data_IF_104992230022
#
_entry.id   IF_104992230022
#
_cell.length_a   1.000
_cell.length_b   1.000
_cell.length_c   1.000
_cell.angle_alpha   90.00
_cell.angle_beta   90.00
_cell.angle_gamma   90.00
#
_symmetry.space_group_name_H-M   'P 1'
#
loop_
_entity.id
_entity.type
_entity.pdbx_description
1 polymer ?
#
# COMPACT_ATOMS: atom_id res chain seq x y z
N UNK A 1 4.99 -0.71 -10.41
CA UNK A 1 5.83 0.38 -9.58
C UNK A 1 7.42 -0.51 -8.87
N UNK A 2 7.95 0.41 -8.81
CA UNK A 2 9.51 0.30 -8.55
C UNK A 2 9.67 1.67 -7.17
N UNK A 3 9.78 1.32 -5.54
CA UNK A 3 10.18 1.86 -5.19
C UNK A 3 11.69 2.11 -4.55
N UNK A 4 12.46 2.30 -5.30
CA UNK A 4 13.62 2.48 -4.64
C UNK A 4 14.21 3.44 -3.70
N UNK A 5 15.35 3.49 -2.62
CA UNK A 5 16.07 4.15 -1.87
C UNK A 5 15.51 5.81 -2.71
N UNK A 6 16.05 6.81 -1.73
CA UNK A 6 15.49 8.41 -2.41
C UNK A 6 16.94 8.79 -3.00
N UNK A 7 18.19 8.24 -2.43
CA UNK A 7 19.22 8.56 -3.15
C UNK A 7 19.53 8.35 -5.13
N UNK A 8 18.20 7.48 -5.32
CA UNK A 8 18.07 6.79 -6.75
C UNK A 8 17.06 7.50 -7.35
N UNK A 9 16.21 8.00 -6.74
CA UNK A 9 14.99 8.98 -7.85
C UNK A 9 15.04 9.36 -8.85
N UNK A 10 16.00 10.84 -8.64
CA UNK A 10 16.14 11.46 -9.54
C UNK A 10 16.60 10.95 -11.13
N UNK A 11 18.05 9.88 -10.63
CA UNK A 11 18.36 9.42 -11.64
C UNK A 11 17.72 8.41 -12.09
N UNK A 12 16.62 7.60 -11.62
CA UNK A 12 15.55 6.86 -12.60
C UNK A 12 14.68 7.25 -12.58
N UNK A 13 14.04 8.39 -12.73
CA UNK A 13 13.27 8.93 -13.39
C UNK A 13 13.83 9.49 -14.78
N UNK A 14 14.98 10.18 -14.51
CA UNK A 14 15.58 10.93 -15.65
C UNK A 14 15.84 9.66 -17.47
N UNK A 15 15.90 8.88 -16.63
CA UNK A 15 16.31 7.35 -17.10
C UNK A 15 14.72 6.97 -17.71
N UNK A 16 13.53 7.78 -17.72
CA UNK A 16 12.25 7.28 -17.57
C UNK A 16 11.91 5.62 -18.09
N UNK A 17 11.69 5.16 -17.35
CA UNK A 17 11.42 3.60 -17.17
C UNK A 17 10.32 3.09 -17.28
N UNK A 18 9.88 2.06 -18.16
CA UNK A 18 8.66 1.96 -18.66
C UNK A 18 7.71 0.86 -17.45
N UNK A 19 7.73 1.60 -16.03
CA UNK A 19 7.18 1.25 -14.75
C UNK A 19 6.93 2.41 -14.06
N UNK A 20 6.05 2.69 -13.26
CA UNK A 20 6.06 3.38 -12.19
C UNK A 20 7.12 3.68 -11.21
N UNK A 21 7.62 4.75 -10.89
CA UNK A 21 8.43 4.91 -9.85
C UNK A 21 7.40 5.63 -8.73
N UNK A 22 8.33 4.69 -7.76
CA UNK A 22 7.35 5.39 -6.30
C UNK A 22 8.51 5.60 -5.16
N UNK A 23 8.50 6.36 -4.42
CA UNK A 23 8.99 7.32 -3.34
C UNK A 23 8.63 6.69 -1.74
N UNK A 24 9.77 5.49 -1.03
CA UNK A 24 9.40 5.19 0.32
C UNK A 24 8.58 5.96 1.29
N UNK A 25 8.32 7.18 1.31
CA UNK A 25 8.13 8.14 2.05
C UNK A 25 8.50 10.12 1.27
N UNK A 26 7.76 10.61 2.37
CA UNK A 26 7.14 11.62 1.63
C UNK A 26 7.67 12.95 3.57
N UNK A 27 7.69 14.12 3.25
CA UNK A 27 7.60 14.71 4.29
C UNK A 27 6.01 15.42 4.73
N UNK A 28 5.29 15.57 6.01
CA UNK A 28 4.38 15.92 6.12
C UNK A 28 4.55 17.85 6.21
N UNK A 29 5.51 18.15 6.03
CA UNK A 29 5.56 19.81 5.44
C UNK A 29 5.92 19.51 4.02
N UNK A 30 5.23 21.27 4.01
CA UNK A 30 5.28 21.66 2.63
C UNK A 30 6.72 22.55 2.34
N UNK A 31 7.22 22.76 1.47
CA UNK A 31 8.57 23.34 1.00
C UNK A 31 8.92 24.51 1.97
N UNK A 32 9.91 24.47 2.70
CA UNK A 32 10.52 25.64 3.93
C UNK A 32 11.95 24.66 4.46
N UNK A 33 12.10 25.63 5.52
CA UNK A 33 13.33 25.03 6.30
C UNK A 33 12.98 23.65 7.15
N UNK A 34 12.93 22.50 6.68
CA UNK A 34 12.78 21.45 6.76
C UNK A 34 14.25 20.35 6.34
N UNK A 35 15.26 20.82 6.84
CA UNK A 35 16.46 20.02 6.21
C UNK A 35 16.30 18.93 6.53
N UNK A 36 17.04 17.52 5.34
CA UNK A 36 16.83 16.73 5.14
C UNK A 36 15.38 15.95 4.48
N UNK A 37 14.38 16.59 4.53
CA UNK A 37 13.40 16.51 4.28
C UNK A 37 12.87 16.51 2.69
N UNK A 38 12.13 15.32 1.57
CA UNK A 38 11.60 15.83 0.76
C UNK A 38 10.52 15.82 0.79
N UNK A 39 9.76 16.48 0.31
CA UNK A 39 8.46 17.56 0.13
C UNK A 39 7.94 16.73 -1.35
N UNK A 40 6.58 16.44 -1.43
CA UNK A 40 5.68 15.52 -2.50
C UNK A 40 6.48 16.40 -3.85
N UNK A 41 6.11 17.66 -4.06
CA UNK A 41 6.74 18.45 -5.47
C UNK A 41 7.67 18.12 -5.86
N UNK A 42 8.93 17.74 -4.78
CA UNK A 42 10.51 18.07 -5.26
C UNK A 42 10.27 16.01 -5.46
N UNK A 43 9.14 15.45 -5.19
CA UNK A 43 9.61 13.84 -5.35
C UNK A 43 8.83 14.34 -7.02
N UNK A 44 7.60 14.58 -7.06
CA UNK A 44 7.48 14.71 -8.49
C UNK A 44 8.00 14.97 -9.62
N UNK A 45 8.91 16.40 -9.03
CA UNK A 45 9.97 16.76 -10.48
C UNK A 45 10.84 15.66 -10.57
N UNK A 46 11.27 14.82 -9.39
CA UNK A 46 11.87 13.58 -9.84
C UNK A 46 11.20 12.69 -10.38
N UNK A 47 10.42 12.89 -11.18
CA UNK A 47 9.13 12.15 -11.59
C UNK A 47 8.08 10.95 -11.19
N UNK A 48 8.72 11.03 -9.40
CA UNK A 48 7.74 10.06 -8.76
C UNK A 48 6.25 10.35 -8.86
N UNK A 49 5.71 9.13 -8.98
CA UNK A 49 3.96 8.77 -9.43
C UNK A 49 3.42 8.12 -8.20
N UNK A 50 3.92 7.57 -7.59
CA UNK A 50 3.22 6.99 -6.51
C UNK A 50 4.09 7.43 -4.95
N UNK A 51 3.54 7.06 -3.65
CA UNK A 51 4.36 7.50 -2.83
C UNK A 51 3.96 6.69 -1.43
N UNK A 52 4.88 5.45 -0.84
CA UNK A 52 4.47 4.93 0.11
C UNK A 52 4.41 5.60 1.55
N UNK A 53 2.98 5.87 2.36
CA UNK A 53 3.14 6.95 3.57
C UNK A 53 2.34 5.39 4.55
N UNK A 54 3.04 5.56 5.86
CA UNK A 54 2.65 5.08 7.16
C UNK A 54 3.01 3.66 7.17
N UNK A 55 4.07 3.34 6.69
CA UNK A 55 4.74 2.19 6.56
C UNK A 55 5.28 1.75 8.35
N UNK A 56 4.66 0.46 8.47
CA UNK A 56 5.07 -0.42 9.70
C UNK A 56 6.28 0.30 10.42
N UNK A 57 7.46 0.06 9.23
CA UNK A 57 8.52 0.49 10.03
C UNK A 57 9.00 2.01 10.41
N UNK A 58 7.91 3.16 9.66
CA UNK A 58 8.25 4.02 9.80
C UNK A 58 7.13 4.41 11.02
N UNK A 59 6.29 4.31 11.51
CA UNK A 59 5.68 4.15 12.60
C UNK A 59 6.33 3.88 13.97
N UNK A 60 6.81 2.30 13.95
CA UNK A 60 7.73 2.35 14.76
C UNK A 60 9.02 2.89 15.35
N UNK A 61 9.78 3.42 13.78
CA UNK A 61 11.48 3.66 13.98
C UNK A 61 11.16 5.33 14.01
N UNK A 62 10.01 6.38 13.50
CA UNK A 62 10.33 7.45 13.14
C UNK A 62 9.35 8.24 13.39
N UNK A 63 8.70 7.85 14.06
CA UNK A 63 7.49 8.18 15.10
C UNK A 63 6.40 8.98 13.83
N UNK A 64 6.26 8.50 12.79
CA UNK A 64 4.66 8.83 11.83
C UNK A 64 3.68 8.20 12.76
N UNK A 65 3.13 8.83 13.42
CA UNK A 65 1.91 8.81 14.38
C UNK A 65 0.61 8.63 12.79
N UNK A 66 -0.60 8.69 13.10
CA UNK A 66 -1.94 8.60 12.23
C UNK A 66 -1.98 10.30 12.20
N UNK A 67 -1.50 11.20 13.12
CA UNK A 67 -1.61 12.07 12.39
C UNK A 67 -0.78 12.70 11.52
N UNK A 68 0.48 12.58 11.59
CA UNK A 68 1.54 12.67 10.95
C UNK A 68 1.23 12.07 9.21
N UNK A 69 0.98 10.95 9.55
CA UNK A 69 0.33 9.67 8.37
C UNK A 69 -0.59 10.42 8.11
N UNK A 70 -2.02 11.20 8.22
CA UNK A 70 -2.65 12.13 7.54
C UNK A 70 -2.56 13.15 6.99
N UNK A 71 -1.57 13.90 7.30
CA UNK A 71 -0.76 14.91 6.95
C UNK A 71 0.41 15.03 5.81
N UNK A 72 1.10 13.36 5.69
CA UNK A 72 1.53 13.00 4.77
C UNK A 72 0.61 12.74 3.31
N UNK A 73 -0.35 11.73 3.42
CA UNK A 73 -1.86 11.74 2.68
C UNK A 73 -2.38 12.67 1.88
N UNK A 74 -2.15 13.70 2.46
CA UNK A 74 -2.76 14.97 1.91
C UNK A 74 -1.61 15.50 1.15
N UNK A 75 -0.42 15.72 1.25
CA UNK A 75 0.67 16.37 0.62
C UNK A 75 0.86 15.63 -1.07
N UNK A 76 0.85 14.24 -0.45
CA UNK A 76 0.82 13.23 -1.48
C UNK A 76 -0.56 13.71 -2.85
N UNK A 77 -1.71 13.86 -2.33
CA UNK A 77 -2.43 13.97 -2.83
C UNK A 77 -2.72 15.61 -3.64
N UNK A 78 -2.32 16.62 -2.91
CA UNK A 78 -1.99 17.85 -3.09
C UNK A 78 -1.41 17.98 -4.16
N UNK A 79 -0.46 17.44 -4.24
CA UNK A 79 1.12 16.89 -5.19
C UNK A 79 0.63 17.04 -6.62
N UNK A 80 -0.69 16.00 -7.07
CA UNK A 80 -1.50 15.03 -7.63
C UNK A 80 -0.65 13.90 -8.04
N UNK A 81 -0.08 13.09 -6.76
CA UNK A 81 0.68 12.03 -6.77
C UNK A 81 -0.54 10.76 -5.93
N UNK A 82 -0.22 9.79 -6.74
CA UNK A 82 -1.03 8.54 -5.73
C UNK A 82 -0.07 8.40 -4.35
N UNK A 83 -0.99 7.76 -3.54
CA UNK A 83 -0.97 7.48 -1.85
C UNK A 83 -0.82 5.75 -2.45
N UNK A 84 0.24 4.99 -1.52
CA UNK A 84 -0.16 3.57 -0.99
C UNK A 84 0.24 3.94 0.24
N UNK A 85 -0.99 4.37 1.07
CA UNK A 85 -1.18 4.24 2.27
C UNK A 85 -1.18 2.53 3.16
N UNK A 86 -0.44 2.88 3.62
CA UNK A 86 -0.15 1.40 4.65
C UNK A 86 -1.08 1.64 6.11
N UNK A 87 -1.52 0.54 6.44
CA UNK A 87 -2.22 -0.01 7.88
C UNK A 87 -1.61 -1.80 8.02
N UNK A 88 -1.78 -1.04 9.40
CA UNK A 88 -1.84 -3.12 10.07
C UNK A 88 -1.56 -2.81 11.53
N UNK A 89 -1.88 -4.32 11.82
CA UNK A 89 -1.89 -4.55 13.28
C UNK A 89 -0.71 -5.13 13.85
N UNK A 90 -0.09 -5.13 14.99
CA UNK A 90 0.52 -6.01 16.19
C UNK A 90 -0.02 -7.06 15.93
N UNK A 91 0.96 -8.36 16.72
CA UNK A 91 0.57 -9.35 17.20
C UNK A 91 -0.48 -9.09 18.31
N UNK A 92 0.09 -8.23 19.39
CA UNK A 92 -0.45 -8.01 20.40
C UNK A 92 -2.50 -7.87 20.11
N UNK A 93 -2.10 -6.76 19.30
CA UNK A 93 -3.60 -6.63 19.05
C UNK A 93 -4.40 -7.64 18.12
N UNK A 94 -3.85 -8.63 17.39
CA UNK A 94 -4.48 -9.92 16.99
C UNK A 94 -4.74 -10.61 18.54
N UNK A 95 -3.99 -11.13 19.00
CA UNK A 95 -4.02 -11.71 20.12
C UNK A 95 -5.40 -11.55 20.97
N UNK A 96 -5.44 -9.94 21.46
CA UNK A 96 -6.38 -9.26 22.40
C UNK A 96 -7.98 -8.97 21.60
N UNK A 97 -7.82 -9.74 20.42
CA UNK A 97 -9.24 -9.49 19.12
C UNK A 97 -9.46 -7.82 18.84
N UNK A 98 -8.62 -6.84 18.79
CA UNK A 98 -9.30 -5.78 18.48
C UNK A 98 -7.63 -5.15 16.99
N UNK A 99 -7.61 -5.85 16.27
CA UNK A 99 -7.23 -5.85 15.26
C UNK A 99 -7.79 -5.25 14.13
N UNK A 100 -9.49 -5.89 13.99
CA UNK A 100 -9.67 -4.85 13.06
C UNK A 100 -10.36 -3.08 13.27
N UNK A 101 -10.27 -2.96 14.48
CA UNK A 101 -10.66 -1.80 15.22
C UNK A 101 -9.25 -1.18 15.01
N UNK A 102 -8.07 -1.39 15.11
CA UNK A 102 -6.67 -0.98 15.24
C UNK A 102 -6.71 -0.65 13.43
N UNK A 103 -6.88 -1.21 12.80
CA UNK A 103 -6.70 -0.84 11.57
C UNK A 103 -8.00 -0.21 10.81
N UNK A 104 -8.90 -0.24 10.99
CA UNK A 104 -10.27 0.83 10.90
C UNK A 104 -9.87 2.06 11.33
N UNK A 105 -9.20 2.02 12.69
CA UNK A 105 -8.75 3.90 13.33
C UNK A 105 -8.09 4.17 12.35
N UNK A 106 -7.19 3.12 11.73
CA UNK A 106 -6.32 4.12 11.21
C UNK A 106 -6.00 4.53 9.44
N UNK A 107 -7.52 3.90 8.80
CA UNK A 107 -8.21 4.26 7.58
C UNK A 107 -8.75 5.17 8.04
N UNK A 108 -9.80 5.49 9.07
CA UNK A 108 -10.61 6.31 9.12
C UNK A 108 -9.71 7.74 9.38
N UNK A 109 -8.61 8.02 10.57
CA UNK A 109 -7.53 8.55 10.40
C UNK A 109 -6.83 9.35 9.69
N UNK A 110 -6.29 8.81 8.40
CA UNK A 110 -6.26 8.82 7.07
C UNK A 110 -6.46 9.13 5.75
N UNK A 111 -7.71 8.74 5.87
CA UNK A 111 -8.47 9.14 4.61
C UNK A 111 -10.03 9.03 4.27
N UNK A 112 -10.96 9.01 5.71
CA UNK A 112 -12.06 9.27 5.49
C UNK A 112 -12.62 10.79 5.41
N UNK A 113 -11.80 11.38 5.68
CA UNK A 113 -11.85 13.21 5.50
C UNK A 113 -11.33 13.70 4.31
N UNK A 114 -10.87 12.84 3.44
CA UNK A 114 -10.69 13.01 1.81
C UNK A 114 -11.90 12.93 1.08
N UNK A 115 -12.13 14.10 0.07
CA UNK A 115 -13.29 14.13 -1.13
C UNK A 115 -12.99 13.00 -2.20
N UNK A 116 -14.12 12.75 -2.48
CA UNK A 116 -14.41 11.84 -2.97
C UNK A 116 -13.48 11.51 -4.36
N UNK A 117 -13.22 12.71 -5.23
CA UNK A 117 -12.54 13.05 -6.52
C UNK A 117 -11.31 12.76 -6.42
N UNK A 118 -10.48 12.77 -5.22
CA UNK A 118 -9.12 12.09 -5.01
C UNK A 118 -8.76 10.89 -4.77
N UNK A 119 -10.05 9.85 -4.26
CA UNK A 119 -10.15 8.78 -3.93
C UNK A 119 -9.55 7.60 -4.94
N UNK A 120 -9.59 7.82 -6.18
CA UNK A 120 -8.83 7.18 -7.35
C UNK A 120 -7.21 7.09 -7.46
N UNK A 121 -6.44 8.10 -6.59
CA UNK A 121 -5.45 8.06 -6.40
C UNK A 121 -4.65 7.71 -5.05
N UNK A 122 -5.70 6.74 -4.07
CA UNK A 122 -5.66 6.14 -3.21
C UNK A 122 -5.51 4.46 -3.52
N UNK A 123 -4.27 4.25 -2.80
CA UNK A 123 -4.31 2.57 -2.16
C UNK A 123 -3.99 2.22 -1.22
N UNK A 124 -4.76 1.24 -0.68
CA UNK A 124 -4.44 0.93 0.74
C UNK A 124 -3.60 -0.37 0.65
N UNK A 125 -2.50 -0.53 1.41
CA UNK A 125 -1.69 -1.41 1.70
C UNK A 125 -1.78 -2.16 3.30
N UNK A 126 -2.30 -3.39 3.10
CA UNK A 126 -2.21 -4.48 4.47
C UNK A 126 -1.11 -4.19 4.92
N UNK A 127 -0.78 -4.07 5.79
CA UNK A 127 0.45 -4.94 6.49
C UNK A 127 0.20 -5.64 8.07
N UNK A 128 -0.24 -7.10 8.04
CA UNK A 128 0.40 -7.77 9.02
C UNK A 128 1.59 -7.69 9.52
N UNK A 129 1.75 -6.70 10.93
CA UNK A 129 2.87 -6.48 10.92
C UNK A 129 3.95 -7.66 12.01
N UNK A 130 2.65 -8.77 12.58
CA UNK A 130 3.22 -10.01 13.40
C UNK A 130 4.21 -10.64 12.02
N UNK A 131 3.36 -10.62 10.76
CA UNK A 131 4.29 -11.15 9.76
C UNK A 131 5.20 -10.32 8.80
N UNK A 132 5.97 -9.65 9.51
CA UNK A 132 6.97 -8.48 8.44
C UNK A 132 7.94 -9.18 9.35
N UNK A 133 9.39 -9.23 8.60
CA UNK A 133 10.94 -10.17 8.64
C UNK A 133 10.95 -11.24 10.18
N UNK A 134 9.58 -11.39 10.55
CA UNK A 134 9.96 -12.63 11.85
C UNK A 134 10.02 -13.86 11.51
N UNK A 135 9.57 -14.22 9.92
CA UNK A 135 9.08 -15.74 9.75
C UNK A 135 8.28 -16.18 9.94
N UNK A 136 7.45 -15.46 10.28
CA UNK A 136 5.67 -15.63 10.40
C UNK A 136 5.29 -15.24 8.70
N UNK A 137 4.10 -16.26 8.46
CA UNK A 137 3.21 -15.16 7.93
C UNK A 137 1.79 -15.41 8.02
N UNK A 138 0.90 -14.98 7.43
CA UNK A 138 -0.29 -15.19 7.55
C UNK A 138 -0.43 -15.89 6.55
N UNK A 139 -1.96 -16.85 6.96
CA UNK A 139 -2.93 -17.32 6.16
C UNK A 139 -3.59 -16.39 5.02
N UNK A 140 -4.05 -18.00 4.41
CA UNK A 140 -4.99 -16.67 3.09
C UNK A 140 -5.83 -16.41 3.78
N UNK A 141 -6.33 -17.48 4.75
CA UNK A 141 -7.59 -16.69 5.42
C UNK A 141 -7.81 -15.68 6.30
N UNK A 142 -6.83 -15.28 6.80
CA UNK A 142 -6.17 -14.10 7.65
C UNK A 142 -5.76 -12.82 6.67
N UNK A 143 -5.08 -12.76 5.73
CA UNK A 143 -5.13 -11.86 4.68
C UNK A 143 -6.87 -11.20 4.07
N UNK A 144 -7.23 -12.60 3.92
CA UNK A 144 -9.26 -12.33 2.97
C UNK A 144 -9.82 -11.54 4.63
N UNK A 145 -9.76 -12.48 5.76
CA UNK A 145 -10.57 -11.45 6.46
C UNK A 145 -10.52 -10.35 6.57
N UNK A 146 -9.24 -9.79 6.57
CA UNK A 146 -8.90 -7.99 6.69
C UNK A 146 -8.96 -7.52 5.30
N UNK A 147 -8.64 -7.54 4.55
CA UNK A 147 -8.78 -7.47 3.27
C UNK A 147 -10.67 -7.15 3.29
N UNK A 148 -10.96 -8.24 3.28
CA UNK A 148 -12.56 -8.09 3.15
C UNK A 148 -13.44 -6.81 5.03
N UNK A 149 -12.92 -6.95 5.49
CA UNK A 149 -13.05 -6.11 6.58
C UNK A 149 -13.08 -4.53 6.25
N UNK A 150 -11.32 -4.15 5.29
CA UNK A 150 -10.92 -3.08 5.19
C UNK A 150 -11.99 -2.38 3.73
N UNK A 151 -12.01 -3.46 2.72
CA UNK A 151 -13.43 -3.34 1.77
C UNK A 151 -14.69 -2.83 2.26
N UNK A 152 -15.26 -3.76 3.01
CA UNK A 152 -16.28 -3.42 3.68
C UNK A 152 -16.66 -1.91 4.42
N UNK A 153 -15.40 -1.81 5.33
CA UNK A 153 -15.49 -0.38 5.70
C UNK A 153 -15.47 0.69 4.88
N UNK A 154 -14.65 0.56 3.56
CA UNK A 154 -14.59 1.47 2.33
C UNK A 154 -16.31 1.39 1.49
N UNK A 155 -16.98 0.75 2.03
CA UNK A 155 -18.39 0.69 1.15
C UNK A 155 -19.05 1.57 2.50
N UNK A 156 -18.86 1.05 3.22
CA UNK A 156 -20.00 2.05 4.35
C UNK A 156 -19.40 3.32 4.54
N UNK A 157 -17.94 4.05 4.30
CA UNK A 157 -17.80 5.36 3.95
C UNK A 157 -17.59 6.28 3.33
N UNK A 158 -17.60 5.84 1.77
CA UNK A 158 -17.78 6.05 0.70
C UNK A 158 -19.49 5.28 -0.15
N UNK A 159 -18.95 4.66 -0.74
CA UNK A 159 -19.76 3.91 -1.18
C UNK A 159 -19.05 2.51 -2.37
N UNK A 160 -20.09 1.22 -2.20
CA UNK A 160 -19.84 0.25 -3.37
C UNK A 160 -19.30 0.23 -3.93
N UNK A 161 -19.05 1.00 -5.31
CA UNK A 161 -18.50 1.12 -6.35
C UNK A 161 -17.74 1.65 -6.69
N UNK A 162 -16.79 3.15 -5.32
CA UNK A 162 -15.73 3.71 -4.88
C UNK A 162 -15.00 2.54 -4.96
N UNK A 163 -15.41 1.38 -3.25
CA UNK A 163 -15.24 0.35 -2.32
C UNK A 163 -14.21 -0.77 -3.62
N UNK A 164 -14.54 -1.14 -4.76
CA UNK A 164 -14.66 -2.31 -5.39
C UNK A 164 -13.41 -1.23 -6.48
N UNK A 165 -12.73 -0.07 -7.05
CA UNK A 165 -12.85 0.65 -7.12
C UNK A 165 -10.78 1.02 -6.46
N UNK A 166 -10.62 1.39 -5.42
CA UNK A 166 -9.69 1.57 -4.49
C UNK A 166 -8.74 -0.40 -4.42
N UNK A 167 -7.55 -0.31 -5.18
CA UNK A 167 -6.43 -1.31 -4.80
C UNK A 167 -6.50 -1.56 -3.53
N UNK A 168 -6.55 -2.84 -2.95
CA UNK A 168 -6.18 -3.43 -1.68
C UNK A 168 -4.88 -4.21 -1.83
N UNK A 169 -3.37 -4.08 -1.14
CA UNK A 169 -2.47 -4.61 -1.80
C UNK A 169 -2.10 -5.56 -0.10
N UNK A 170 -1.65 -7.05 -0.27
CA UNK A 170 -1.14 -7.09 0.63
C UNK A 170 0.25 -7.01 1.08
N UNK A 171 0.77 -6.29 2.39
CA UNK A 171 1.75 -6.00 2.95
C UNK A 171 2.78 -7.13 3.61
N UNK A 172 2.47 -8.22 3.92
CA UNK A 172 2.75 -9.46 5.04
C UNK A 172 4.07 -9.75 4.04
N UNK A 173 4.30 -10.67 4.46
CA UNK A 173 5.53 -11.52 4.05
C UNK A 173 4.73 -12.44 2.46
N UNK A 174 5.49 -12.08 1.51
CA UNK A 174 4.94 -12.81 0.23
C UNK A 174 6.26 -13.01 -0.81
N UNK A 175 6.28 -14.49 -0.50
CA UNK A 175 7.20 -14.85 -1.91
C UNK A 175 6.51 -15.86 -2.57
N UNK A 176 7.33 -16.15 -3.92
CA UNK A 176 6.61 -16.57 -5.11
C UNK A 176 5.87 -18.70 -4.85
N UNK A 177 6.39 -18.99 -3.19
CA UNK A 177 5.58 -19.87 -2.91
C UNK A 177 4.41 -19.94 -2.57
N UNK A 178 4.19 -18.72 -2.21
CA UNK A 178 2.77 -18.37 -1.37
C UNK A 178 1.78 -17.32 -1.86
N UNK A 179 2.43 -16.90 -3.59
CA UNK A 179 1.95 -15.50 -4.05
C UNK A 179 0.78 -15.71 -4.60
N UNK A 180 0.69 -17.24 -5.36
CA UNK A 180 -0.73 -17.45 -6.35
C UNK A 180 -2.10 -17.64 -5.14
N UNK A 181 -1.90 -18.31 -3.97
CA UNK A 181 -2.65 -18.22 -3.19
C UNK A 181 -3.19 -16.89 -2.32
N UNK A 182 -2.44 -16.20 -1.90
CA UNK A 182 -2.95 -14.79 -1.39
C UNK A 182 -3.30 -13.98 -2.29
N UNK A 183 -2.46 -14.01 -3.81
CA UNK A 183 -3.41 -13.20 -4.75
C UNK A 183 -4.82 -13.99 -5.41
N UNK A 184 -5.28 -14.91 -5.08
CA UNK A 184 -6.18 -16.02 -5.24
C UNK A 184 -7.80 -15.03 -4.22
N UNK A 185 -7.43 -14.64 -3.06
CA UNK A 185 -8.28 -14.42 -2.30
C UNK A 185 -9.21 -12.82 -2.97
N UNK A 186 -10.37 -13.13 -2.66
CA UNK A 186 -11.35 -12.13 -3.27
C UNK A 186 -11.15 -10.54 -3.28
N UNK A 187 -10.56 -10.44 -2.20
CA UNK A 187 -10.73 -8.91 -2.05
C UNK A 187 -9.00 -8.66 -1.95
N UNK A 188 -7.66 -9.38 -2.36
CA UNK A 188 -6.60 -9.08 -2.33
C UNK A 188 -6.51 -8.34 -3.89
N UNK A 189 -5.86 -7.37 -4.46
CA UNK A 189 -5.64 -6.92 -5.50
C UNK A 189 -4.13 -6.95 -5.82
N UNK A 190 -2.95 -7.52 -4.92
CA UNK A 190 -1.94 -7.61 -5.37
C UNK A 190 -0.95 -7.33 -3.84
N UNK A 191 0.10 -6.79 -4.26
CA UNK A 191 1.31 -7.48 -3.32
C UNK A 191 1.78 -5.64 -3.29
N UNK A 192 2.66 -5.29 -2.15
CA UNK A 192 3.59 -4.77 -1.13
C UNK A 192 4.51 -5.27 -1.36
N UNK A 193 5.80 -5.61 -1.91
CA UNK A 193 6.32 -6.55 -2.10
C UNK A 193 7.98 -5.70 -1.23
N UNK A 194 8.70 -6.27 -0.03
CA UNK A 194 9.97 -5.58 0.22
C UNK A 194 10.58 -6.62 0.29
N UNK A 195 11.20 -7.32 1.15
CA UNK A 195 12.69 -8.13 1.10
C UNK A 195 12.58 -9.09 -0.25
N UNK A 196 11.55 -9.98 -0.69
CA UNK A 196 11.72 -10.56 -2.02
C UNK A 196 11.56 -9.53 -3.02
N UNK A 197 11.64 -8.45 -3.27
CA UNK A 197 11.88 -7.59 -4.43
C UNK A 197 13.97 -7.31 -4.56
N UNK A 198 14.32 -8.12 -4.11
CA UNK A 198 15.83 -7.46 -3.63
C UNK A 198 16.28 -8.53 -4.57
N UNK A 199 15.65 -9.67 -5.31
CA UNK A 199 16.37 -10.44 -5.87
C UNK A 199 15.23 -10.53 -6.90
N UNK A 200 15.92 -10.41 -8.35
CA UNK A 200 15.09 -9.93 -9.42
C UNK A 200 14.44 -11.39 -9.70
N UNK A 201 14.56 -12.76 -9.71
CA UNK A 201 13.92 -13.31 -9.72
C UNK A 201 12.69 -13.86 -9.42
N UNK A 202 12.71 -13.66 -8.09
CA UNK A 202 11.74 -13.89 -6.72
C UNK A 202 10.89 -12.80 -7.15
N UNK A 203 11.28 -11.64 -7.88
CA UNK A 203 10.41 -10.69 -7.78
C UNK A 203 9.67 -10.87 -9.42
N UNK A 204 10.51 -11.16 -10.31
CA UNK A 204 9.56 -11.68 -11.24
C UNK A 204 8.51 -12.81 -11.18
N UNK A 205 9.09 -13.70 -10.27
CA UNK A 205 8.11 -14.54 -10.22
C UNK A 205 6.48 -14.23 -9.77
N UNK A 206 7.24 -13.33 -8.68
CA UNK A 206 5.33 -12.41 -8.22
C UNK A 206 5.15 -11.75 -8.89
N UNK A 207 5.45 -10.72 -9.73
CA UNK A 207 4.52 -10.06 -10.87
C UNK A 207 3.87 -10.87 -11.84
N UNK A 208 4.47 -12.22 -12.28
CA UNK A 208 4.09 -12.98 -13.57
C UNK A 208 2.81 -13.78 -12.40
N UNK A 209 3.02 -14.52 -11.12
CA UNK A 209 1.66 -14.84 -10.14
C UNK A 209 0.70 -13.70 -10.04
N UNK A 210 1.15 -12.33 -10.09
CA UNK A 210 -0.08 -11.23 -10.26
C UNK A 210 -0.98 -11.38 -11.29
N UNK A 211 -0.13 -11.57 -12.42
CA UNK A 211 -0.44 -11.64 -13.94
C UNK A 211 -1.37 -12.32 -14.35
N UNK A 212 -1.02 -13.80 -13.80
CA UNK A 212 -1.84 -14.55 -14.04
C UNK A 212 -3.20 -14.67 -12.95
N UNK A 213 -3.65 -14.60 -11.94
CA UNK A 213 -4.33 -14.65 -11.22
C UNK A 213 -5.39 -13.17 -11.66
N UNK A 214 -4.60 -12.05 -12.02
CA UNK A 214 -5.54 -10.92 -12.82
C UNK A 214 -5.92 -11.67 -13.86
N UNK A 215 -5.31 -12.38 -14.76
CA UNK A 215 -6.01 -12.71 -16.08
C UNK A 215 -7.46 -13.58 -15.80
N UNK A 216 -7.31 -14.71 -14.74
CA UNK A 216 -7.94 -15.73 -14.11
C UNK A 216 -9.44 -15.00 -13.85
N UNK A 217 -9.27 -14.11 -13.49
CA UNK A 217 -10.55 -13.30 -12.20
C UNK A 217 -10.95 -12.61 -13.90
N UNK A 218 -10.57 -11.89 -14.73
CA UNK A 218 -10.89 -11.53 -15.76
C UNK A 218 -12.18 -12.10 -16.26
N UNK A 219 -11.64 -13.32 -16.70
CA UNK A 219 -11.82 -14.72 -17.68
C UNK A 219 -13.08 -14.97 -16.82
N UNK A 220 -13.09 -15.34 -15.87
CA UNK A 220 -14.13 -15.54 -14.83
C UNK A 220 -15.04 -14.74 -14.62
N UNK A 221 -15.09 -13.40 -14.90
CA UNK A 221 -15.87 -12.17 -14.52
C UNK A 221 -16.71 -12.09 -16.28
N UNK A 222 -16.04 -12.47 -17.32
CA UNK A 222 -16.52 -12.62 -18.47
C UNK A 222 -17.58 -13.46 -18.50
N UNK A 223 -17.26 -14.69 -18.05
CA UNK A 223 -18.39 -15.55 -18.39
C UNK A 223 -19.84 -15.51 -17.35
N UNK A 224 -19.29 -14.77 -16.64
CA UNK A 224 -20.72 -14.59 -15.97
C UNK A 224 -21.46 -13.26 -15.69
N UNK A 225 -21.23 -12.91 -16.84
CA UNK A 225 -21.82 -11.66 -17.47
C UNK A 225 -22.71 -11.85 -18.91
#
# INVERSE_FOLDING_TARGET
>A
MIAPPAPYLAAMGDAQPPFRLGAQNVSASGPGAHTGEFTAEMLAGCGVQDVIVGHSERRDGYGDDDKVVAEKVDRVLEAGLRVIFCCGESLQDRQTDVHFDKVLRQMESAILHLPSDVMDRVVVAYEPIWAIGTGLTATEEQAQEMHAAIRGWLGEAFDEDMAKSIPLLYGGSCKPANADALFACADVDGGLIGGAALDPDSFRALVESAGRVSAARIEAGAESS
#
